data_IF_094366009290
#
_entry.id   IF_094366009290
#
_cell.length_a   1.000
_cell.length_b   1.000
_cell.length_c   1.000
_cell.angle_alpha   90.00
_cell.angle_beta   90.00
_cell.angle_gamma   90.00
#
_symmetry.space_group_name_H-M   'P 1'
#
loop_
_entity.id
_entity.type
_entity.pdbx_description
1 polymer ?
#
# COMPACT_ATOMS: atom_id res chain seq x y z
N UNK A 1 -5.77 3.64 15.15
CA UNK A 1 -5.67 4.65 13.99
C UNK A 1 -6.65 4.84 12.63
N UNK A 2 -6.82 4.08 12.18
CA UNK A 2 -8.09 3.63 11.07
C UNK A 2 -8.88 2.52 11.06
N UNK A 3 -10.12 3.02 11.97
CA UNK A 3 -11.19 2.47 12.10
C UNK A 3 -11.87 1.83 10.78
N UNK A 4 -11.44 3.40 9.79
CA UNK A 4 -12.27 2.52 8.06
C UNK A 4 -11.97 1.59 7.83
N UNK A 5 -10.60 0.70 8.46
CA UNK A 5 -10.30 -0.82 7.75
C UNK A 5 -11.07 -1.81 8.28
N UNK A 6 -11.70 -1.20 9.58
CA UNK A 6 -12.23 -2.93 10.18
C UNK A 6 -13.05 -3.45 9.59
N UNK A 7 -14.43 -3.06 8.53
CA UNK A 7 -14.88 -3.26 8.07
C UNK A 7 -14.50 -4.29 7.35
N UNK A 8 -13.23 -4.38 6.64
CA UNK A 8 -12.66 -4.92 5.10
C UNK A 8 -12.38 -6.53 5.64
N UNK A 9 -12.94 -7.31 5.07
CA UNK A 9 -12.83 -8.68 5.47
C UNK A 9 -11.72 -9.21 4.82
N UNK A 10 -11.31 -9.30 3.60
CA UNK A 10 -10.65 -9.58 2.82
C UNK A 10 -8.96 -8.67 2.82
N UNK A 11 -8.47 -9.09 3.33
CA UNK A 11 -7.18 -8.55 3.91
C UNK A 11 -6.29 -9.33 4.29
N UNK A 12 -5.19 -8.73 4.25
CA UNK A 12 -3.76 -9.96 4.80
C UNK A 12 -2.74 -8.68 5.00
N UNK A 13 -1.39 -9.56 5.30
CA UNK A 13 -0.12 -8.86 5.42
C UNK A 13 1.14 -9.58 4.80
N UNK A 14 2.32 -9.16 4.84
CA UNK A 14 3.70 -9.99 4.36
C UNK A 14 4.83 -8.62 5.26
N UNK A 15 5.43 -9.35 5.65
CA UNK A 15 6.72 -9.19 5.76
C UNK A 15 7.79 -8.78 4.04
N UNK A 16 8.75 -7.53 4.29
CA UNK A 16 9.46 -7.78 2.77
C UNK A 16 10.87 -7.33 3.61
N UNK A 17 12.14 -8.05 3.18
CA UNK A 17 13.25 -7.92 3.78
C UNK A 17 13.88 -7.66 2.73
N UNK A 18 15.45 -7.09 2.92
CA UNK A 18 16.31 -6.73 2.17
C UNK A 18 16.67 -7.81 1.26
N UNK A 19 17.15 -8.80 1.50
CA UNK A 19 17.29 -10.27 1.34
C UNK A 19 16.46 -10.72 0.14
N UNK A 20 14.95 -10.17 0.41
CA UNK A 20 13.67 -11.33 -0.40
C UNK A 20 13.61 -10.84 -1.99
N UNK A 21 12.71 -11.42 -2.26
CA UNK A 21 12.11 -10.90 -3.48
C UNK A 21 10.68 -10.47 -3.75
N UNK A 22 10.49 -8.94 -3.52
CA UNK A 22 8.99 -8.53 -3.54
C UNK A 22 7.81 -9.24 -4.38
N UNK A 23 8.76 -9.62 -5.49
CA UNK A 23 7.45 -10.95 -6.07
C UNK A 23 7.05 -11.90 -5.46
N UNK A 24 8.27 -12.52 -4.86
CA UNK A 24 7.81 -13.83 -4.16
C UNK A 24 6.82 -13.74 -3.32
N UNK A 25 7.36 -12.64 -2.17
CA UNK A 25 6.76 -12.36 -0.80
C UNK A 25 5.79 -11.71 -1.12
N UNK A 26 5.12 -10.94 -1.81
CA UNK A 26 3.86 -10.36 -2.10
C UNK A 26 2.67 -11.25 -1.94
N UNK A 27 1.92 -11.54 -1.03
CA UNK A 27 0.57 -11.91 -1.18
C UNK A 27 -0.31 -11.59 -1.82
N UNK A 28 -0.76 -10.02 -1.84
CA UNK A 28 -1.81 -9.49 -2.32
C UNK A 28 -2.45 -10.05 -3.32
N UNK A 29 -3.67 -9.41 -4.15
CA UNK A 29 -4.44 -10.22 -4.94
C UNK A 29 -4.51 -9.33 -6.28
N UNK A 30 -3.97 -10.15 -7.10
CA UNK A 30 -3.63 -9.98 -8.47
C UNK A 30 -5.11 -9.54 -9.40
N UNK A 31 -6.06 -9.45 -8.81
CA UNK A 31 -7.34 -9.20 -9.55
C UNK A 31 -8.42 -8.55 -8.61
N UNK A 32 -7.93 -8.29 -7.41
CA UNK A 32 -8.62 -6.63 -6.95
C UNK A 32 -8.23 -5.29 -6.39
N UNK A 33 -8.41 -4.50 -6.13
CA UNK A 33 -8.29 -3.24 -5.71
C UNK A 33 -8.43 -2.82 -4.35
N UNK A 34 -8.00 -2.14 -4.23
CA UNK A 34 -7.76 -1.54 -2.12
C UNK A 34 -6.93 -0.66 -2.55
N UNK A 35 -6.47 -0.67 -0.76
CA UNK A 35 -5.40 0.15 -0.37
C UNK A 35 -4.62 -0.76 0.30
N UNK A 36 -3.36 -0.18 0.78
CA UNK A 36 -2.07 -0.85 1.59
C UNK A 36 -1.60 0.64 2.29
N UNK A 37 -0.96 -0.24 3.69
CA UNK A 37 -0.21 0.53 4.41
C UNK A 37 1.09 -0.48 4.53
N UNK A 38 2.06 0.61 4.87
CA UNK A 38 3.85 0.30 4.86
C UNK A 38 4.16 0.42 6.35
N UNK A 39 4.58 0.14 7.11
CA UNK A 39 5.37 -0.16 8.18
C UNK A 39 6.43 -0.44 8.03
N UNK A 40 7.36 1.14 8.24
CA UNK A 40 8.94 0.58 9.05
C UNK A 40 9.24 -0.47 10.18
N UNK A 41 10.00 -1.10 9.89
CA UNK A 41 10.41 -2.06 10.64
C UNK A 41 11.83 -1.55 11.23
N UNK A 42 12.67 -0.99 12.13
CA UNK A 42 13.92 -0.05 12.20
C UNK A 42 14.22 -0.26 13.69
N UNK A 43 15.22 -0.54 14.45
CA UNK A 43 15.96 -0.58 15.72
C UNK A 43 14.94 -0.26 16.77
N UNK A 44 13.93 -1.36 17.01
CA UNK A 44 13.09 -1.22 17.61
C UNK A 44 11.63 -0.76 17.25
N UNK A 45 11.52 -0.14 16.70
CA UNK A 45 10.43 1.07 16.09
C UNK A 45 9.44 0.66 14.84
N UNK A 46 8.28 0.75 15.08
CA UNK A 46 7.41 0.43 13.99
C UNK A 46 6.84 1.87 13.52
N UNK A 47 7.14 2.38 12.21
CA UNK A 47 6.70 3.82 11.65
C UNK A 47 6.12 3.27 10.52
N UNK A 48 5.22 3.95 10.40
CA UNK A 48 4.32 4.09 9.13
C UNK A 48 4.34 4.78 8.07
N UNK A 49 5.20 4.28 6.92
CA UNK A 49 6.01 5.37 6.20
C UNK A 49 5.53 5.37 4.88
N UNK A 50 4.55 5.43 4.70
CA UNK A 50 3.86 4.80 3.14
C UNK A 50 2.40 4.40 3.49
N UNK A 51 1.36 5.23 2.45
CA UNK A 51 -0.01 4.74 2.34
C UNK A 51 -0.21 4.89 0.89
N UNK A 52 -0.81 3.48 0.00
CA UNK A 52 -0.68 4.03 -1.29
C UNK A 52 -2.22 3.12 -1.46
N UNK A 53 -2.50 3.14 -2.89
CA UNK A 53 -3.79 2.06 -3.41
C UNK A 53 -3.69 1.82 -4.67
N UNK A 54 -4.04 0.70 -5.13
CA UNK A 54 -5.09 0.35 -6.38
C UNK A 54 -5.87 0.22 -7.03
N UNK A 55 -6.34 1.49 -7.89
CA UNK A 55 -7.56 1.49 -8.52
C UNK A 55 -8.56 2.37 -8.29
N UNK A 56 -8.96 3.14 -8.83
CA UNK A 56 -10.40 3.72 -8.64
C UNK A 56 -11.64 3.22 -9.04
N UNK A 57 -12.83 4.21 -8.44
CA UNK A 57 -14.23 4.30 -9.08
C UNK A 57 -14.11 5.21 -10.40
N UNK A 58 -14.21 4.93 -10.84
CA UNK A 58 -14.45 6.16 -12.32
C UNK A 58 -15.76 6.55 -12.35
N UNK A 59 -15.92 7.63 -13.06
CA UNK A 59 -16.88 8.66 -13.00
C UNK A 59 -18.15 8.33 -13.47
N UNK A 60 -18.32 6.81 -14.40
CA UNK A 60 -18.94 6.41 -14.72
C UNK A 60 -20.15 4.75 -14.01
N UNK A 61 -19.40 5.25 -12.62
CA UNK A 61 -19.53 4.35 -11.39
C UNK A 61 -18.72 2.79 -11.26
N UNK A 62 -18.05 2.40 -12.66
CA UNK A 62 -17.23 1.29 -12.70
C UNK A 62 -15.84 1.56 -11.86
N UNK A 63 -15.73 -0.08 -11.17
CA UNK A 63 -14.45 -0.14 -10.37
C UNK A 63 -13.44 -0.35 -11.34
N UNK A 64 -12.26 0.59 -11.36
CA UNK A 64 -11.58 0.52 -11.98
C UNK A 64 -10.40 -0.45 -12.00
N UNK A 65 -9.95 -2.06 -12.02
CA UNK A 65 -9.24 -2.91 -11.02
C UNK A 65 -7.92 -3.28 -12.51
N UNK A 66 -6.22 -2.97 -12.33
CA UNK A 66 -5.24 -2.83 -12.60
C UNK A 66 -5.46 -4.10 -13.42
N UNK A 67 -5.13 -4.21 -14.48
CA UNK A 67 -5.12 -5.90 -15.32
C UNK A 67 -3.39 -5.42 -16.18
N UNK A 68 -2.41 -4.42 -15.95
CA UNK A 68 -1.78 -4.49 -16.35
C UNK A 68 -0.14 -5.55 -15.60
N UNK A 69 0.92 -6.19 -15.95
CA UNK A 69 1.95 -7.21 -15.59
C UNK A 69 0.75 -7.97 -14.55
N UNK A 70 1.49 -8.44 -12.64
CA UNK A 70 0.82 -8.88 -12.31
C UNK A 70 -0.77 -8.62 -12.02
N UNK A 71 -1.18 -7.41 -12.68
CA UNK A 71 -2.55 -7.70 -12.50
C UNK A 71 -3.28 -6.95 -10.67
N UNK A 72 -3.93 -5.96 -10.06
CA UNK A 72 -4.28 -5.75 -9.03
C UNK A 72 -3.46 -5.06 -7.91
N UNK A 73 -3.76 -5.25 -6.65
CA UNK A 73 -2.95 -4.61 -5.65
C UNK A 73 -1.14 -4.73 -5.70
N UNK A 74 -1.63 -6.19 -5.94
CA UNK A 74 -0.02 -7.13 -6.59
C UNK A 74 1.21 -6.33 -7.49
N UNK A 75 0.42 -5.64 -8.55
CA UNK A 75 1.46 -5.11 -9.29
C UNK A 75 1.46 -3.56 -9.26
N UNK A 76 0.63 -3.08 -8.21
CA UNK A 76 0.99 -1.71 -7.54
C UNK A 76 2.46 -1.68 -6.86
N UNK A 77 1.93 -3.46 -5.51
CA UNK A 77 2.88 -2.77 -4.73
C UNK A 77 4.65 -3.57 -5.34
N UNK A 78 4.26 -4.17 -6.21
CA UNK A 78 5.58 -5.16 -6.72
C UNK A 78 6.47 -4.20 -8.27
N UNK A 79 5.35 -3.26 -9.00
CA UNK A 79 6.07 -3.15 -10.13
C UNK A 79 5.80 -1.34 -10.10
N UNK A 80 4.93 -0.62 -9.32
CA UNK A 80 4.79 0.95 -9.28
C UNK A 80 6.16 1.63 -9.04
N UNK A 81 6.24 2.70 -9.29
CA UNK A 81 7.23 3.19 -9.46
C UNK A 81 7.66 4.03 -8.24
N UNK A 82 8.61 4.12 -7.81
CA UNK A 82 9.15 5.08 -5.77
C UNK A 82 10.39 5.38 -5.90
N UNK A 83 10.93 6.13 -5.84
CA UNK A 83 12.09 6.40 -5.29
C UNK A 83 13.05 6.16 -7.00
N UNK A 84 12.65 6.91 -8.10
CA UNK A 84 12.89 6.65 -9.50
C UNK A 84 12.95 5.10 -9.79
N UNK A 85 12.51 4.14 -9.70
CA UNK A 85 12.14 2.41 -10.05
C UNK A 85 11.52 2.21 -9.38
N UNK A 86 11.02 0.63 -10.09
CA UNK A 86 9.97 -0.13 -9.73
C UNK A 86 10.22 -0.72 -8.54
N UNK A 87 9.07 -1.01 -7.32
CA UNK A 87 9.58 -1.26 -6.07
C UNK A 87 9.88 -2.10 -5.76
N UNK A 88 9.91 -3.31 -6.50
CA UNK A 88 10.83 -4.53 -6.85
C UNK A 88 12.64 -4.21 -6.18
N UNK A 89 12.94 -2.84 -6.81
CA UNK A 89 14.12 -2.79 -6.77
C UNK A 89 14.61 -1.86 -5.89
N UNK A 90 13.65 -0.59 -6.06
CA UNK A 90 14.02 0.64 -5.75
C UNK A 90 13.85 0.89 -3.96
N UNK A 91 12.68 -0.26 -3.25
CA UNK A 91 12.22 0.07 -2.22
C UNK A 91 13.86 -0.96 -1.10
N UNK A 92 14.41 -1.84 -1.67
CA UNK A 92 15.22 -2.59 -0.83
C UNK A 92 16.44 -1.50 -0.88
N UNK A 93 16.95 -0.98 -2.20
CA UNK A 93 17.71 0.53 -2.37
C UNK A 93 17.48 1.62 -0.70
N UNK A 94 16.13 1.82 -0.46
CA UNK A 94 15.59 2.69 0.45
C UNK A 94 15.77 2.46 1.82
N UNK A 95 15.17 1.03 2.01
CA UNK A 95 15.66 0.37 2.87
C UNK A 95 16.83 0.21 3.57
N UNK A 96 18.10 0.02 2.54
CA UNK A 96 19.71 -0.48 3.11
C UNK A 96 19.95 1.59 3.20
N UNK A 97 19.63 2.31 2.61
CA UNK A 97 19.92 4.07 2.95
C UNK A 97 19.32 4.39 4.68
N UNK A 98 17.96 4.15 4.54
CA UNK A 98 17.41 4.25 6.04
C UNK A 98 18.20 3.39 6.55
N UNK A 99 18.16 2.15 7.09
CA UNK A 99 18.63 1.01 7.79
C UNK A 99 17.58 0.60 8.34
N UNK A 100 16.63 0.38 7.22
CA UNK A 100 15.57 -0.36 7.65
C UNK A 100 15.72 -1.74 7.52
N UNK A 101 15.24 -2.75 8.44
CA UNK A 101 15.76 -4.29 8.71
C UNK A 101 14.09 -4.95 7.76
N UNK A 102 12.82 -4.16 7.97
CA UNK A 102 11.80 -4.91 7.14
C UNK A 102 10.80 -4.32 7.05
N UNK A 103 10.20 -4.01 5.92
CA UNK A 103 8.72 -3.66 6.17
C UNK A 103 7.31 -4.31 6.02
N UNK A 104 6.71 -4.22 7.17
CA UNK A 104 5.36 -4.74 7.12
C UNK A 104 4.52 -4.07 6.61
N UNK A 105 3.95 -5.03 5.33
CA UNK A 105 3.13 -4.21 4.24
C UNK A 105 1.57 -5.08 4.24
N UNK A 106 0.48 -4.16 4.73
CA UNK A 106 -0.72 -4.41 4.90
C UNK A 106 -1.59 -4.54 3.90
N UNK A 107 -2.76 -5.03 3.55
CA UNK A 107 -2.99 -4.71 1.97
C UNK A 107 -4.91 -4.75 2.34
N UNK A 108 -5.43 -4.05 1.61
CA UNK A 108 -7.11 -4.08 2.48
C UNK A 108 -8.38 -4.08 0.79
N UNK A 109 -8.57 -5.11 0.53
CA UNK A 109 -9.53 -5.01 -0.47
C UNK A 109 -10.91 -4.16 -0.46
N UNK A 110 -10.99 -3.00 -1.30
CA UNK A 110 -12.05 -1.80 -0.95
C UNK A 110 -13.31 -2.60 -1.44
N UNK A 111 -13.52 -3.63 -2.03
CA UNK A 111 -14.83 -3.97 -2.79
C UNK A 111 -15.24 -5.60 -2.80
N UNK A 112 -16.38 -6.00 -2.32
CA UNK A 112 -16.83 -7.23 -2.50
C UNK A 112 -18.35 -6.96 -3.19
N UNK A 113 -18.92 -8.60 -2.98
CA UNK A 113 -20.47 -8.42 -3.65
C UNK A 113 -21.40 -7.32 -2.53
N UNK A 114 -21.18 -6.97 -1.49
CA UNK A 114 -21.86 -6.05 -0.47
C UNK A 114 -21.22 -4.84 -0.67
N UNK A 115 -20.27 -4.40 -0.60
CA UNK A 115 -19.67 -3.06 -1.16
C UNK A 115 -18.83 -2.68 -2.38
N UNK A 116 -18.77 -1.44 -2.27
CA UNK A 116 -17.87 -1.23 -3.43
C UNK A 116 -17.60 0.35 -2.96
N UNK A 117 -16.13 0.49 -2.28
CA UNK A 117 -15.29 1.91 -1.99
C UNK A 117 -14.87 2.26 -2.56
N UNK A 118 -14.52 3.44 -2.95
CA UNK A 118 -13.38 3.43 -3.89
C UNK A 118 -12.07 3.63 -3.21
N UNK A 119 -11.01 3.37 -3.75
CA UNK A 119 -9.94 3.18 -3.11
C UNK A 119 -9.24 4.52 -3.62
N UNK A 120 -9.46 5.60 -3.96
CA UNK A 120 -8.97 6.70 -4.04
C UNK A 120 -9.23 7.59 -3.20
N UNK A 121 -10.48 7.31 -2.66
CA UNK A 121 -11.24 8.58 -1.76
C UNK A 121 -10.77 7.75 -0.13
N UNK A 122 -10.74 6.03 -0.25
CA UNK A 122 -9.92 5.94 1.02
C UNK A 122 -9.01 6.38 1.30
N UNK A 123 -7.77 6.35 0.10
CA UNK A 123 -6.69 6.43 0.29
C UNK A 123 -6.09 8.00 0.97
N UNK A 124 -7.25 9.07 0.30
CA UNK A 124 -7.07 10.39 0.56
C UNK A 124 -7.61 10.42 2.23
N UNK A 125 -8.70 9.60 2.56
CA UNK A 125 -9.32 10.03 4.01
C UNK A 125 -7.99 9.50 4.73
N UNK A 126 -7.38 8.15 4.76
CA UNK A 126 -6.44 7.69 5.39
C UNK A 126 -5.00 8.59 5.78
N UNK A 127 -4.78 9.25 4.65
CA UNK A 127 -3.35 10.21 4.75
C UNK A 127 -4.35 11.31 5.51
N UNK A 128 -5.50 12.16 5.21
CA UNK A 128 -5.56 13.26 5.71
C UNK A 128 -5.71 12.89 7.56
N UNK A 129 -6.30 11.91 8.00
CA UNK A 129 -6.49 11.24 8.95
C UNK A 129 -4.68 11.04 9.41
N UNK A 130 -3.64 10.65 9.29
CA UNK A 130 -2.51 10.72 9.25
C UNK A 130 -1.66 11.67 9.98
N UNK A 131 -1.65 12.93 8.74
CA UNK A 131 -1.32 14.24 8.89
C UNK A 131 -2.58 14.98 9.98
N UNK A 132 -3.61 14.90 10.60
CA UNK A 132 -4.30 15.30 11.59
C UNK A 132 -3.79 14.88 12.57
N UNK A 133 -3.21 13.69 13.13
CA UNK A 133 -2.49 13.06 14.13
C UNK A 133 -0.99 13.44 14.90
N UNK A 134 0.07 13.55 13.26
CA UNK A 134 1.37 13.62 13.44
C UNK A 134 1.81 15.34 13.03
N UNK A 135 1.03 16.07 12.04
CA UNK A 135 1.34 17.18 11.73
C UNK A 135 2.20 16.90 10.32
N UNK A 136 2.03 15.87 9.75
CA UNK A 136 2.91 15.08 8.51
C UNK A 136 2.82 14.48 7.38
N UNK A 137 2.80 14.23 6.08
CA UNK A 137 2.70 13.35 5.28
C UNK A 137 3.92 11.67 6.28
N UNK A 138 2.94 10.62 5.93
CA UNK A 138 4.27 9.22 6.21
C UNK A 138 5.45 9.67 4.60
N UNK A 139 6.70 9.21 5.43
CA UNK A 139 8.17 9.72 5.57
C UNK A 139 8.01 9.37 3.32
N UNK A 140 7.51 8.72 3.07
CA UNK A 140 7.50 7.83 1.63
C UNK A 140 6.25 8.50 1.12
N UNK A 141 5.56 9.38 1.40
CA UNK A 141 4.64 10.59 0.47
C UNK A 141 5.15 11.26 0.30
N UNK A 142 4.62 11.49 -1.17
CA UNK A 142 5.31 13.59 -1.96
C UNK A 142 4.09 13.90 -1.62
N UNK A 143 3.18 13.63 -2.01
CA UNK A 143 1.87 14.68 -2.02
C UNK A 143 0.67 14.11 -1.55
N UNK A 144 -0.42 14.86 -1.81
CA UNK A 144 -1.57 14.62 -1.96
C UNK A 144 -2.78 14.35 -3.06
#
# INVERSE_FOLDING_TARGET
MFDELSHYTNTDHFFFKPTDSLGKVCNAPADKSGVYLIYALQRGRIELVYIGRSGEVKPDGSLFIRRAGLGGIKDRLVNGKQFGAARRNSWKQQMNIEGIEALDIYWYVTHNDDYVDCPKVLENKLISKYIAIYGHLPIWNNEL
#
